data_IF_790408248080
#
_entry.id   IF_790408248080
#
_cell.length_a   1.000
_cell.length_b   1.000
_cell.length_c   1.000
_cell.angle_alpha   90.00
_cell.angle_beta   90.00
_cell.angle_gamma   90.00
#
_symmetry.space_group_name_H-M   'P 1'
#
loop_
_entity.id
_entity.type
_entity.pdbx_description
1 polymer ?
#
# COMPACT_ATOMS: atom_id res chain seq x y z
N UNK A 1 -1.71 -19.52 -13.87
CA UNK A 1 -1.17 -19.29 -12.56
C UNK A 1 -1.38 -17.44 -12.07
N UNK A 2 -1.09 -17.43 -11.16
CA UNK A 2 -1.44 -16.20 -10.33
C UNK A 2 -0.86 -14.90 -11.04
N UNK A 3 -1.10 -14.09 -11.64
CA UNK A 3 -0.45 -13.07 -12.25
C UNK A 3 -0.34 -12.07 -11.60
N UNK A 4 -0.57 -11.80 -9.69
CA UNK A 4 -0.59 -11.32 -8.81
C UNK A 4 -0.07 -11.96 -7.70
N UNK A 5 0.86 -11.13 -6.91
CA UNK A 5 1.04 -11.18 -5.89
C UNK A 5 1.00 -10.15 -4.53
N UNK A 6 -0.09 -10.02 -3.76
CA UNK A 6 -0.17 -9.07 -3.06
C UNK A 6 1.21 -9.18 -1.50
N UNK A 7 1.87 -8.31 -0.84
CA UNK A 7 2.39 -8.47 0.29
C UNK A 7 1.56 -7.38 1.18
N UNK A 8 1.78 -7.61 2.77
CA UNK A 8 1.50 -6.83 3.29
C UNK A 8 1.78 -7.15 4.94
N UNK A 9 1.80 -5.92 5.68
CA UNK A 9 2.38 -6.45 7.01
C UNK A 9 2.10 -6.84 8.24
N UNK A 10 0.64 -6.56 8.02
CA UNK A 10 -0.36 -6.89 9.14
C UNK A 10 -1.38 -8.23 8.91
N UNK A 11 -1.78 -9.05 9.94
CA UNK A 11 -3.04 -9.90 9.71
C UNK A 11 -4.12 -9.10 9.55
N UNK A 12 -4.76 -7.81 10.16
CA UNK A 12 -5.90 -7.15 9.64
C UNK A 12 -6.15 -6.21 8.17
N UNK A 13 -4.83 -6.21 7.60
CA UNK A 13 -4.92 -5.61 6.48
C UNK A 13 -4.97 -6.59 5.63
N UNK A 14 -4.39 -7.92 4.97
CA UNK A 14 -4.50 -9.35 4.94
C UNK A 14 -5.98 -9.73 4.71
N UNK A 15 -6.67 -9.96 5.84
CA UNK A 15 -8.14 -10.10 5.93
C UNK A 15 -8.69 -9.32 5.28
N UNK A 16 -8.42 -7.47 5.09
CA UNK A 16 -9.17 -6.66 4.67
C UNK A 16 -9.00 -6.87 2.75
N UNK A 17 -7.76 -6.99 2.58
CA UNK A 17 -7.53 -7.32 1.02
C UNK A 17 -7.82 -8.81 0.39
N UNK A 18 -8.00 -9.89 1.38
CA UNK A 18 -8.20 -10.92 0.61
C UNK A 18 -10.06 -11.07 0.12
N UNK A 19 -10.56 -10.00 0.63
CA UNK A 19 -12.14 -10.26 0.42
C UNK A 19 -12.31 -9.26 -1.06
N UNK A 20 -11.69 -8.38 -1.52
CA UNK A 20 -11.33 -7.91 -2.82
C UNK A 20 -10.49 -9.10 -3.44
N UNK A 21 -9.69 -9.76 -3.10
CA UNK A 21 -9.10 -10.86 -4.03
C UNK A 21 -9.06 -12.52 -3.40
N UNK A 22 -10.25 -13.04 -3.95
CA UNK A 22 -10.05 -14.56 -2.93
C UNK A 22 -9.47 -15.49 -3.79
N UNK A 23 -9.05 -15.31 -4.93
CA UNK A 23 -8.01 -15.90 -5.90
C UNK A 23 -6.22 -15.63 -5.90
N UNK A 24 -6.40 -14.44 -5.35
CA UNK A 24 -4.95 -13.89 -5.28
C UNK A 24 -3.82 -14.27 -4.16
N UNK A 25 -2.61 -14.70 -4.08
CA UNK A 25 -2.19 -14.67 -2.66
C UNK A 25 -2.10 -13.37 -2.12
N UNK A 26 -2.48 -12.86 -0.95
CA UNK A 26 -2.26 -12.02 -0.40
C UNK A 26 -1.24 -12.60 0.87
N UNK A 27 0.02 -12.00 1.38
CA UNK A 27 0.74 -12.75 2.45
C UNK A 27 1.07 -11.33 3.28
N UNK A 28 1.11 -11.94 4.65
CA UNK A 28 1.68 -10.86 5.88
C UNK A 28 2.50 -11.53 5.76
N UNK A 29 3.41 -10.48 6.10
CA UNK A 29 5.26 -11.09 6.47
C UNK A 29 5.47 -10.44 7.84
N UNK A 30 4.66 -9.86 8.45
CA UNK A 30 4.31 -9.30 9.99
C UNK A 30 5.04 -8.01 9.93
N UNK A 31 4.96 -7.16 10.45
CA UNK A 31 5.57 -6.05 11.33
C UNK A 31 7.08 -5.79 11.22
N UNK A 32 7.94 -4.91 10.31
CA UNK A 32 8.83 -5.09 10.78
C UNK A 32 9.70 -5.86 9.55
N UNK A 33 9.26 -6.74 8.49
CA UNK A 33 9.38 -8.17 8.00
C UNK A 33 10.07 -8.71 8.41
N UNK A 34 9.50 -9.58 9.54
CA UNK A 34 9.77 -10.36 10.86
C UNK A 34 9.49 -11.85 9.59
N UNK A 35 8.99 -11.94 9.09
CA UNK A 35 8.60 -12.95 8.46
C UNK A 35 9.11 -13.41 6.67
N UNK A 36 10.12 -12.44 5.94
CA UNK A 36 10.42 -12.16 4.44
C UNK A 36 10.41 -13.64 3.84
N UNK A 37 10.56 -14.75 4.35
CA UNK A 37 10.21 -15.66 3.47
C UNK A 37 9.31 -16.56 3.29
N UNK A 38 8.15 -15.88 4.25
CA UNK A 38 6.87 -16.21 3.81
C UNK A 38 6.20 -15.96 2.43
N UNK A 39 6.80 -14.31 1.61
CA UNK A 39 6.74 -14.10 0.75
C UNK A 39 7.28 -14.56 -0.17
N UNK A 40 6.55 -15.57 -1.58
CA UNK A 40 7.06 -16.14 -2.65
C UNK A 40 6.19 -15.35 -3.19
N UNK A 41 7.01 -15.25 -4.46
CA UNK A 41 6.58 -14.61 -5.94
C UNK A 41 6.72 -14.99 -7.01
N UNK A 42 5.70 -16.47 -7.77
CA UNK A 42 5.71 -17.12 -8.30
C UNK A 42 6.94 -16.30 -10.23
N UNK A 43 7.65 -16.76 -10.75
CA UNK A 43 7.82 -15.98 -11.84
C UNK A 43 6.95 -15.75 -12.79
N UNK A 44 7.07 -14.52 -13.06
CA UNK A 44 6.37 -14.06 -14.02
C UNK A 44 4.71 -13.29 -13.52
N UNK A 45 4.75 -13.39 -12.31
CA UNK A 45 3.73 -12.55 -11.82
C UNK A 45 3.95 -11.33 -10.95
N UNK A 46 3.03 -10.16 -11.10
CA UNK A 46 3.97 -8.44 -10.10
C UNK A 46 3.80 -8.34 -8.71
N UNK A 47 4.24 -7.86 -7.81
CA UNK A 47 3.91 -7.71 -6.97
C UNK A 47 3.47 -6.26 -6.37
N UNK A 48 2.43 -6.51 -5.36
CA UNK A 48 1.66 -5.12 -5.20
C UNK A 48 2.04 -5.27 -3.85
N UNK A 49 2.76 -4.15 -2.80
CA UNK A 49 2.92 -4.19 -1.40
C UNK A 49 1.46 -3.25 -1.13
N UNK A 50 0.99 -3.97 -0.42
CA UNK A 50 -0.37 -2.73 -0.21
C UNK A 50 -0.75 -3.02 1.81
N UNK A 51 -0.88 -1.87 2.69
CA UNK A 51 -1.05 -1.81 3.39
C UNK A 51 -1.62 -0.33 3.92
N UNK A 52 -1.83 0.28 5.19
CA UNK A 52 -2.00 1.14 5.44
C UNK A 52 -0.75 2.35 6.26
N UNK A 53 -0.39 3.44 6.12
CA UNK A 53 0.27 4.77 6.08
C UNK A 53 -0.54 5.59 6.71
N UNK A 54 0.59 6.57 7.42
CA UNK A 54 0.29 7.90 7.96
C UNK A 54 0.64 8.52 6.79
N UNK A 55 -0.16 10.24 7.07
CA UNK A 55 0.00 11.09 6.05
C UNK A 55 1.40 11.75 6.36
N UNK A 56 1.61 12.85 5.21
CA UNK A 56 2.88 13.47 5.71
C UNK A 56 2.58 15.34 5.69
N UNK A 57 2.13 15.26 4.63
CA UNK A 57 1.16 15.96 4.42
C UNK A 57 -0.21 16.50 4.55
N UNK A 58 -0.22 18.22 4.89
CA UNK A 58 -1.85 18.23 4.89
C UNK A 58 -2.45 18.05 3.48
N UNK A 59 -3.91 17.79 3.64
CA UNK A 59 -5.10 17.36 2.64
C UNK A 59 -5.18 16.14 1.99
N UNK A 60 -4.59 15.16 2.78
CA UNK A 60 -4.86 13.69 2.55
C UNK A 60 -5.72 13.73 3.78
N UNK A 61 -6.97 12.43 3.16
CA UNK A 61 -7.28 12.16 4.47
C UNK A 61 -7.63 10.35 5.42
N UNK A 62 -8.44 10.48 6.03
CA UNK A 62 -8.69 8.45 6.75
C UNK A 62 -9.36 7.88 5.47
N UNK A 63 -8.80 7.07 4.53
CA UNK A 63 -9.03 6.42 3.51
C UNK A 63 -8.59 7.03 1.88
N UNK A 64 -8.05 7.98 1.83
CA UNK A 64 -7.83 8.53 0.62
C UNK A 64 -6.36 7.00 0.01
N UNK A 65 -5.81 7.14 -0.48
CA UNK A 65 -4.52 6.03 -0.90
C UNK A 65 -3.69 6.97 -1.62
N UNK A 66 -2.59 6.56 -1.63
CA UNK A 66 -1.18 7.45 -1.89
C UNK A 66 -0.46 5.61 -2.50
N UNK A 67 -0.10 6.05 -3.67
CA UNK A 67 0.20 5.23 -4.66
C UNK A 67 1.56 5.54 -5.54
N UNK A 68 3.03 4.96 -5.96
CA UNK A 68 4.16 4.74 -6.17
C UNK A 68 3.54 5.04 -7.68
N UNK A 69 3.13 3.93 -8.24
CA UNK A 69 2.80 3.37 -10.11
C UNK A 69 1.98 4.81 -10.63
N UNK A 70 2.54 5.23 -11.25
CA UNK A 70 1.39 6.26 -12.21
C UNK A 70 0.27 5.56 -12.86
N UNK A 71 0.46 4.46 -13.49
CA UNK A 71 -0.63 3.23 -14.39
C UNK A 71 -1.71 2.90 -13.04
N UNK A 72 -1.06 2.15 -12.42
CA UNK A 72 -2.05 2.09 -11.50
C UNK A 72 -3.12 3.41 -10.51
N UNK A 73 -2.16 3.99 -9.88
CA UNK A 73 -2.31 5.67 -9.66
C UNK A 73 -3.88 6.09 -10.53
N UNK A 74 -3.62 6.10 -11.68
CA UNK A 74 -4.39 6.47 -13.15
C UNK A 74 -5.74 5.20 -13.12
N UNK A 75 -5.51 3.88 -12.95
CA UNK A 75 -6.59 3.34 -12.82
C UNK A 75 -7.46 3.27 -11.66
N UNK A 76 -6.72 3.58 -10.23
CA UNK A 76 -7.90 3.24 -9.27
C UNK A 76 -8.40 4.70 -9.24
N UNK A 77 -8.04 6.22 -9.81
CA UNK A 77 -9.08 6.62 -9.95
C UNK A 77 -9.66 6.58 -11.24
N UNK A 78 -9.61 6.17 -12.07
CA UNK A 78 -10.84 5.98 -13.14
C UNK A 78 -11.89 4.88 -12.37
N UNK A 79 -11.76 4.21 -11.67
CA UNK A 79 -12.95 3.73 -10.42
C UNK A 79 -13.20 4.63 -9.18
N UNK A 80 -12.79 5.41 -9.13
CA UNK A 80 -13.57 5.97 -8.03
C UNK A 80 -13.45 6.28 -6.80
N UNK A 81 -11.89 6.11 -6.55
CA UNK A 81 -10.86 6.29 -5.62
C UNK A 81 -10.20 7.72 -5.61
N UNK A 82 -10.16 8.48 -4.12
CA UNK A 82 -9.56 9.29 -3.85
C UNK A 82 -7.71 8.81 -4.17
N UNK A 83 -6.78 9.37 -5.37
CA UNK A 83 -5.31 8.81 -5.13
C UNK A 83 -4.80 9.72 -5.41
N UNK A 84 -3.58 9.76 -4.65
CA UNK A 84 -2.34 10.57 -4.58
C UNK A 84 -1.02 9.93 -5.37
N UNK A 85 -0.94 10.21 -6.49
CA UNK A 85 0.48 9.48 -7.08
C UNK A 85 1.66 10.01 -6.42
N UNK A 86 2.69 9.58 -6.00
CA UNK A 86 3.83 10.02 -5.00
C UNK A 86 4.69 9.17 -4.40
N UNK A 87 5.82 10.04 -3.79
CA UNK A 87 6.49 9.12 -2.79
C UNK A 87 5.83 8.35 -1.23
N UNK A 88 6.06 7.34 -1.47
CA UNK A 88 6.13 7.27 0.25
C UNK A 88 7.42 6.46 0.89
N UNK A 89 7.17 7.33 2.35
CA UNK A 89 8.87 7.33 2.45
C UNK A 89 9.06 6.49 3.25
N UNK A 90 9.74 5.56 4.15
CA UNK A 90 9.99 4.40 4.89
C UNK A 90 10.62 4.93 5.71
N UNK A 91 10.07 4.41 7.15
CA UNK A 91 10.70 4.50 8.46
C UNK A 91 11.00 3.71 9.38
N UNK A 92 11.48 3.19 10.57
CA UNK A 92 11.96 2.19 11.42
C UNK A 92 10.93 2.47 12.32
N UNK A 93 10.49 3.63 12.55
CA UNK A 93 9.35 3.61 13.93
C UNK A 93 8.16 4.83 13.52
N UNK A 94 7.40 4.91 14.32
CA UNK A 94 6.30 6.26 13.68
C UNK A 94 6.54 7.22 14.06
N UNK A 95 6.65 8.01 13.01
CA UNK A 95 6.84 8.84 13.05
C UNK A 95 6.40 10.52 13.54
N UNK A 96 6.80 11.26 14.16
CA UNK A 96 6.02 12.80 14.78
C UNK A 96 5.90 13.30 13.62
N UNK A 97 5.66 15.18 14.42
CA UNK A 97 5.00 15.99 13.72
C UNK A 97 6.48 16.90 13.19
N UNK A 98 7.37 17.08 13.70
CA UNK A 98 8.51 17.36 12.80
C UNK A 98 9.06 16.78 12.19
N UNK A 99 9.29 15.55 12.37
CA UNK A 99 9.63 14.44 11.20
C UNK A 99 9.06 14.43 10.09
N UNK A 100 7.52 13.99 9.86
CA UNK A 100 6.65 14.12 9.00
C UNK A 100 6.95 15.92 8.19
N UNK A 101 7.46 16.87 8.96
CA UNK A 101 7.54 18.36 8.27
C UNK A 101 9.23 17.82 7.39
N UNK A 102 10.36 16.94 7.93
CA UNK A 102 11.25 16.94 7.43
C UNK A 102 11.22 15.88 5.72
N UNK A 103 9.93 15.02 6.66
CA UNK A 103 9.88 13.86 4.84
C UNK A 103 8.92 14.73 4.05
N UNK A 104 8.45 15.46 4.22
CA UNK A 104 7.49 16.77 3.69
C UNK A 104 8.82 17.32 2.72
N UNK A 105 9.47 17.78 3.16
CA UNK A 105 10.57 18.38 2.58
C UNK A 105 11.28 17.56 1.37
N UNK A 106 11.26 16.46 1.02
CA UNK A 106 11.71 15.30 0.29
C UNK A 106 10.46 15.24 -0.95
N UNK A 107 9.42 15.63 -0.93
CA UNK A 107 8.23 15.35 -1.37
C UNK A 107 7.52 13.95 -1.17
N UNK A 108 7.52 13.71 0.10
CA UNK A 108 7.03 12.28 0.48
C UNK A 108 5.53 12.75 0.94
N UNK A 109 4.66 11.78 0.37
CA UNK A 109 3.47 12.16 0.49
C UNK A 109 2.46 11.14 2.02
N UNK A 110 2.77 10.07 2.12
CA UNK A 110 2.78 8.99 2.82
C UNK A 110 4.17 8.70 3.68
N UNK A 111 3.83 8.10 4.82
CA UNK A 111 5.33 7.15 5.65
C UNK A 111 4.96 5.94 6.03
N UNK A 112 5.45 4.92 5.60
CA UNK A 112 5.15 3.44 6.64
C UNK A 112 6.37 3.09 7.01
N UNK A 113 6.18 1.53 7.08
CA UNK A 113 7.52 1.21 7.69
C UNK A 113 7.83 -0.04 6.85
N UNK A 114 7.23 -0.77 6.19
CA UNK A 114 7.98 -1.45 5.29
C UNK A 114 7.77 -1.63 3.84
N UNK A 115 8.04 -0.39 3.45
CA UNK A 115 7.36 -0.59 1.90
C UNK A 115 9.00 -1.26 1.20
N UNK A 116 9.65 -0.33 1.26
CA UNK A 116 11.12 0.10 1.15
C UNK A 116 11.82 -1.80 0.97
N UNK A 117 11.76 -2.34 1.86
CA UNK A 117 11.88 -3.99 2.45
C UNK A 117 11.17 -5.19 1.34
N UNK A 118 9.80 -4.57 1.43
CA UNK A 118 9.42 -5.58 1.05
C UNK A 118 9.38 -5.37 -1.02
N UNK A 119 9.65 -4.28 -1.62
CA UNK A 119 9.81 -3.72 -2.73
C UNK A 119 11.60 -4.34 -3.09
N UNK A 120 12.24 -4.22 -2.50
CA UNK A 120 13.74 -5.41 -2.34
C UNK A 120 13.51 -6.39 -2.52
N UNK A 121 12.26 -7.10 -2.33
CA UNK A 121 12.00 -8.64 -2.91
C UNK A 121 11.42 -8.90 -3.58
N UNK A 122 11.01 -7.58 -4.64
CA UNK A 122 10.38 -7.07 -5.98
C UNK A 122 11.65 -7.80 -6.88
N UNK A 123 12.63 -7.54 -6.92
CA UNK A 123 13.73 -7.86 -8.35
C UNK A 123 13.19 -7.15 -9.67
N UNK A 124 13.28 -7.63 -11.12
CA UNK A 124 12.82 -7.05 -12.02
C UNK A 124 11.18 -6.98 -12.04
N UNK A 125 10.35 -7.76 -11.19
CA UNK A 125 9.07 -7.99 -11.99
C UNK A 125 8.48 -6.27 -11.66
N UNK A 126 7.14 -6.73 -12.09
CA UNK A 126 6.16 -5.41 -12.06
C UNK A 126 5.96 -5.01 -10.70
N UNK A 127 5.99 -4.15 -10.31
CA UNK A 127 5.59 -4.04 -8.94
C UNK A 127 5.48 -2.57 -8.69
N UNK A 128 4.59 -2.18 -7.49
CA UNK A 128 3.53 -1.19 -7.26
C UNK A 128 3.47 -1.35 -5.26
N UNK A 129 3.41 -0.22 -4.74
CA UNK A 129 3.13 0.47 -3.28
C UNK A 129 1.52 1.13 -3.41
N UNK A 130 0.54 0.30 -2.60
CA UNK A 130 -0.30 1.44 -2.35
C UNK A 130 -0.43 1.05 -0.92
N UNK A 131 -0.71 2.34 -0.42
CA UNK A 131 -1.01 2.71 0.95
C UNK A 131 -2.14 3.26 1.65
N UNK A 132 -3.31 3.06 2.03
CA UNK A 132 -4.47 3.71 2.76
C UNK A 132 -4.64 4.84 3.74
N UNK A 133 -4.41 5.77 3.64
CA UNK A 133 -4.04 6.27 4.76
C UNK A 133 -5.47 5.87 6.39
N UNK A 134 -4.69 6.19 6.98
CA UNK A 134 -5.18 6.03 8.19
C UNK A 134 -4.95 7.13 9.18
N UNK A 135 -4.14 7.43 9.60
CA UNK A 135 -3.91 8.87 10.78
C UNK A 135 -3.10 10.06 9.43
N UNK A 136 -3.32 11.13 9.95
CA UNK A 136 -2.68 12.48 9.35
C UNK A 136 -1.99 13.27 10.57
N UNK A 137 -1.55 14.42 10.16
CA UNK A 137 -1.07 15.11 11.41
C UNK A 137 -1.78 16.07 12.19
N UNK A 138 -3.08 16.45 11.57
CA UNK A 138 -4.43 16.81 12.06
C UNK A 138 -5.17 15.50 13.15
N UNK A 139 -4.71 14.35 13.20
CA UNK A 139 -5.88 13.28 13.60
C UNK A 139 -4.54 12.23 14.59
N UNK A 140 -3.58 12.70 15.24
CA UNK A 140 -3.03 11.49 15.66
C UNK A 140 -3.70 10.42 16.37
N UNK A 141 -3.14 8.90 16.35
CA UNK A 141 -3.68 7.72 16.66
C UNK A 141 -3.87 7.02 18.61
N UNK A 142 -3.94 8.49 19.07
CA UNK A 142 -4.45 8.84 20.29
C UNK A 142 -5.54 8.84 20.89
N UNK A 143 -6.43 9.14 20.02
CA UNK A 143 -8.01 9.27 20.38
C UNK A 143 -9.00 8.22 19.63
N UNK A 144 -10.22 7.74 20.83
CA UNK A 144 -11.26 6.48 20.33
C UNK A 144 -11.53 6.80 18.69
N UNK A 145 -11.66 8.26 18.77
CA UNK A 145 -11.79 8.83 17.41
C UNK A 145 -11.55 8.03 15.86
N UNK A 146 -9.78 7.85 16.32
CA UNK A 146 -9.23 7.06 15.31
C UNK A 146 -9.16 5.93 14.49
N UNK A 147 -10.74 5.07 15.13
CA UNK A 147 -10.83 3.77 14.48
C UNK A 147 -11.73 3.93 13.32
N UNK A 148 -12.26 5.03 13.24
CA UNK A 148 -13.19 5.50 12.20
C UNK A 148 -12.02 5.05 10.93
N UNK A 149 -10.94 5.83 11.10
CA UNK A 149 -9.80 6.40 10.37
C UNK A 149 -9.17 5.04 9.69
N UNK A 150 -9.22 3.91 10.49
CA UNK A 150 -8.69 2.55 10.50
C UNK A 150 -9.36 2.17 9.79
N UNK A 151 -11.03 1.72 10.18
CA UNK A 151 -11.97 1.09 9.06
C UNK A 151 -12.03 1.56 7.90
N UNK A 152 -12.02 3.60 7.71
CA UNK A 152 -12.19 3.64 6.41
C UNK A 152 -10.68 2.99 5.40
N UNK A 153 -9.36 3.42 6.02
CA UNK A 153 -8.58 2.36 4.79
C UNK A 153 -8.74 1.17 5.20
N UNK A 154 -9.21 0.22 6.01
CA UNK A 154 -9.58 -1.31 5.42
C UNK A 154 -10.51 -1.50 4.73
N UNK A 155 -11.50 -0.68 4.74
CA UNK A 155 -12.77 -0.60 3.48
C UNK A 155 -12.21 -0.24 2.26
N UNK A 156 -11.17 0.32 2.10
CA UNK A 156 -10.46 1.05 0.74
C UNK A 156 -9.57 0.00 0.52
N UNK A 157 -8.89 -0.92 1.21
CA UNK A 157 -8.06 -2.01 0.81
C UNK A 157 -8.59 -3.27 0.24
N UNK A 158 -10.00 -3.47 1.05
CA UNK A 158 -11.01 -4.34 0.97
C UNK A 158 -11.59 -4.24 -0.73
N UNK A 159 -11.76 -2.98 -0.80
CA UNK A 159 -12.37 -2.32 -2.37
C UNK A 159 -11.49 -2.66 -3.26
N UNK A 160 -10.27 -2.00 -3.56
CA UNK A 160 -9.10 -1.82 -4.51
C UNK A 160 -8.84 -3.82 -5.03
N UNK A 161 -9.22 -4.53 -4.70
CA UNK A 161 -8.48 -5.56 -5.26
C UNK A 161 -8.65 -5.77 -6.78
N UNK A 162 -9.70 -5.93 -6.88
CA UNK A 162 -10.07 -5.75 -8.89
C UNK A 162 -9.31 -4.91 -10.05
N UNK A 163 -8.90 -3.84 -8.83
CA UNK A 163 -8.07 -2.69 -9.88
C UNK A 163 -6.79 -3.44 -9.42
N UNK A 164 -6.53 -3.43 -8.99
CA UNK A 164 -4.82 -4.04 -8.53
C UNK A 164 -4.57 -5.58 -9.29
N UNK A 165 -5.52 -6.60 -9.54
CA UNK A 165 -5.26 -7.08 -10.46
C UNK A 165 -5.46 -7.01 -11.85
N UNK A 166 -6.36 -6.72 -12.32
CA UNK A 166 -6.38 -5.81 -13.73
C UNK A 166 -5.18 -5.08 -14.56
N UNK A 167 -4.53 -4.44 -13.11
CA UNK A 167 -3.17 -3.60 -13.31
C UNK A 167 -2.16 -4.72 -13.50
N UNK A 168 -2.26 -5.55 -12.68
CA UNK A 168 -1.03 -6.87 -12.41
C UNK A 168 -1.37 -7.37 -13.81
N UNK A 169 -2.39 -7.83 -14.76
CA UNK A 169 -2.70 -8.44 -15.84
C UNK A 169 -1.99 -7.71 -17.38
N UNK A 170 -2.31 -6.48 -16.86
CA UNK A 170 -1.91 -5.27 -17.90
C UNK A 170 0.00 -5.41 -18.09
N UNK A 171 0.59 -5.02 -16.70
CA UNK A 171 1.94 -5.43 -16.74
C UNK A 171 2.61 -6.81 -16.95
N UNK A 172 2.03 -7.68 -16.47
CA UNK A 172 2.74 -8.94 -17.11
C UNK A 172 2.51 -9.42 -18.66
N UNK A 173 1.60 -8.64 -19.07
CA UNK A 173 1.51 -8.81 -20.29
C UNK A 173 1.95 -7.83 -21.37
N UNK A 174 2.49 -6.75 -20.68
CA UNK A 174 3.85 -5.60 -21.49
C UNK A 174 5.02 -6.37 -21.18
N UNK A 175 5.76 -7.38 -20.40
CA UNK A 175 6.41 -7.88 -19.83
C UNK A 175 7.27 -8.90 -20.99
N UNK A 176 5.99 -10.05 -21.06
CA UNK A 176 6.05 -10.97 -22.55
C UNK A 176 6.15 -10.60 -23.91
N UNK A 177 5.95 -9.47 -24.14
CA UNK A 177 6.14 -9.06 -24.97
C UNK A 177 7.73 -8.46 -25.69
#
# INVERSE_FOLDING_TARGET
MADLVVATALRIERFALRRGLPDVPVIAVGMGIRHPSRLSVPPGAALVVAGVAGAVVAGLEPGDLVVDDRDLALSLRGNGFTVHHGVIADSDHVVGSAERAELARTGALAVDMESAGLLALAGDRPHAVVRAIVDTPSRALLRPATLGGGIAALRRLAAIGPVLRHWAESKVKEVRQ
#
